data_IF_135050786170
#
_entry.id   IF_135050786170
#
_cell.length_a   1.000
_cell.length_b   1.000
_cell.length_c   1.000
_cell.angle_alpha   90.00
_cell.angle_beta   90.00
_cell.angle_gamma   90.00
#
_symmetry.space_group_name_H-M   'P 1'
#
loop_
_entity.id
_entity.type
_entity.pdbx_description
1 polymer ?
#
# COMPACT_ATOMS: atom_id res chain seq x y z
N UNK A 1 -16.56 15.62 23.62
CA UNK A 1 -16.93 14.04 23.44
C UNK A 1 -15.40 13.41 23.99
N UNK A 2 -15.99 12.44 24.19
CA UNK A 2 -14.48 11.59 24.72
C UNK A 2 -13.52 11.08 23.68
N UNK A 3 -12.72 10.90 23.45
CA UNK A 3 -11.66 10.51 22.71
C UNK A 3 -11.59 8.99 22.68
N UNK A 4 -12.02 7.90 22.03
CA UNK A 4 -11.76 6.85 21.70
C UNK A 4 -10.43 6.12 21.77
N UNK A 5 -10.38 5.47 22.77
CA UNK A 5 -8.40 5.03 23.11
C UNK A 5 -8.06 4.03 21.70
N UNK A 6 -6.71 4.62 21.54
CA UNK A 6 -6.07 4.17 20.12
C UNK A 6 -6.25 2.62 20.21
N UNK A 7 -6.98 2.03 19.04
CA UNK A 7 -6.51 0.71 19.16
C UNK A 7 -4.83 0.28 18.19
N UNK A 8 -4.96 -1.10 19.15
CA UNK A 8 -3.21 -1.25 18.76
C UNK A 8 -3.41 -3.10 18.63
N UNK A 9 -2.57 -3.90 17.75
CA UNK A 9 -2.84 -5.41 18.02
C UNK A 9 -2.21 -5.16 19.26
N UNK A 10 -2.39 -6.26 19.59
CA UNK A 10 -2.15 -6.92 20.71
C UNK A 10 -1.56 -8.32 21.16
N UNK A 11 -2.12 -9.53 20.42
CA UNK A 11 -1.61 -10.83 20.14
C UNK A 11 -1.57 -10.92 19.08
N UNK A 12 -0.80 -11.96 17.95
CA UNK A 12 -0.76 -12.82 16.47
C UNK A 12 -0.07 -14.05 17.16
N UNK A 13 -1.55 -15.03 16.70
CA UNK A 13 -1.06 -15.94 16.54
C UNK A 13 -1.31 -16.99 15.26
N UNK A 14 -0.57 -17.52 14.97
CA UNK A 14 0.36 -18.14 13.77
C UNK A 14 0.14 -19.84 13.72
N UNK A 15 -0.58 -20.56 13.37
CA UNK A 15 -0.81 -21.98 13.21
C UNK A 15 -0.03 -22.65 11.36
N UNK A 16 1.04 -23.45 11.23
CA UNK A 16 1.56 -24.17 10.33
C UNK A 16 2.14 -23.54 9.70
N UNK A 17 2.48 -21.94 9.56
CA UNK A 17 2.70 -21.32 8.33
C UNK A 17 3.88 -22.32 8.42
N UNK A 18 4.13 -22.36 6.41
CA UNK A 18 5.09 -22.97 5.72
C UNK A 18 5.33 -24.12 6.34
N UNK A 19 4.36 -25.23 6.83
CA UNK A 19 4.19 -26.10 7.14
C UNK A 19 4.91 -26.44 9.10
N UNK A 20 5.54 -26.10 9.50
CA UNK A 20 6.60 -26.27 10.75
C UNK A 20 6.30 -24.78 11.62
N UNK A 21 6.05 -23.42 11.34
CA UNK A 21 5.89 -22.64 11.97
C UNK A 21 4.77 -22.24 12.52
N UNK A 22 4.62 -22.39 14.14
CA UNK A 22 3.58 -21.86 15.18
C UNK A 22 4.46 -20.91 16.19
N UNK A 23 3.33 -20.14 16.37
CA UNK A 23 3.87 -19.15 16.97
C UNK A 23 2.89 -18.05 17.96
N UNK A 24 2.88 -17.59 19.07
CA UNK A 24 1.90 -16.80 19.95
C UNK A 24 3.04 -15.82 20.31
N UNK A 25 2.80 -14.65 19.52
CA UNK A 25 3.49 -13.18 19.93
C UNK A 25 2.22 -12.09 20.52
N UNK A 26 2.80 -11.48 21.55
CA UNK A 26 2.19 -10.78 22.84
C UNK A 26 2.88 -9.18 21.72
N UNK A 27 1.96 -8.24 21.53
CA UNK A 27 2.56 -6.94 20.96
C UNK A 27 2.28 -6.02 22.41
N UNK A 28 3.17 -4.99 22.71
CA UNK A 28 3.10 -4.11 23.50
C UNK A 28 2.71 -2.62 22.36
N UNK A 29 1.73 -2.13 23.51
CA UNK A 29 1.03 -0.26 22.49
C UNK A 29 2.40 0.47 21.61
N UNK A 30 3.38 0.44 21.84
CA UNK A 30 3.80 1.34 21.59
C UNK A 30 5.08 0.40 20.02
N UNK A 31 6.24 0.55 20.83
CA UNK A 31 7.46 -0.16 19.65
C UNK A 31 7.75 -1.73 20.57
N UNK A 32 7.80 -2.40 19.33
CA UNK A 32 7.67 -3.98 19.48
C UNK A 32 9.61 -4.45 18.52
N UNK A 33 9.85 -5.41 19.00
CA UNK A 33 11.27 -5.49 18.47
C UNK A 33 11.91 -7.14 18.07
N UNK A 34 11.10 -7.65 17.00
CA UNK A 34 11.27 -8.44 16.79
C UNK A 34 12.80 -8.90 16.47
N UNK A 35 13.09 -10.32 17.16
CA UNK A 35 14.59 -10.74 16.98
C UNK A 35 14.44 -11.91 16.88
N UNK A 36 16.12 -12.60 16.48
CA UNK A 36 16.16 -14.14 16.22
C UNK A 36 16.62 -14.47 15.11
N UNK A 37 17.30 -15.88 15.02
CA UNK A 37 17.80 -16.48 14.10
C UNK A 37 17.62 -16.11 12.56
N UNK A 38 18.60 -16.12 11.75
CA UNK A 38 17.74 -15.72 9.80
C UNK A 38 17.22 -17.01 9.82
N UNK A 39 16.20 -16.82 8.94
CA UNK A 39 15.35 -17.72 8.67
C UNK A 39 13.98 -17.96 9.65
N UNK A 40 14.07 -17.73 11.04
CA UNK A 40 13.31 -17.80 12.23
C UNK A 40 11.54 -17.22 11.87
N UNK A 41 11.25 -16.50 10.35
CA UNK A 41 10.06 -16.15 10.42
C UNK A 41 9.71 -14.99 10.78
N UNK A 42 11.03 -13.98 11.00
CA UNK A 42 10.72 -11.88 11.33
C UNK A 42 9.80 -11.56 10.33
N UNK A 43 10.67 -11.58 8.77
CA UNK A 43 9.86 -11.08 7.78
C UNK A 43 8.79 -11.51 7.50
N UNK A 44 8.44 -12.76 7.42
CA UNK A 44 6.94 -13.40 7.50
C UNK A 44 5.70 -12.82 8.74
N UNK A 45 6.00 -12.76 9.71
CA UNK A 45 5.58 -12.11 11.05
C UNK A 45 5.24 -10.66 10.35
N UNK A 46 6.12 -9.66 9.93
CA UNK A 46 6.44 -8.20 9.51
C UNK A 46 5.15 -8.82 8.41
N UNK A 47 5.03 -9.34 7.20
CA UNK A 47 4.70 -9.08 6.10
C UNK A 47 3.12 -9.40 6.18
N UNK A 48 2.62 -10.69 7.14
CA UNK A 48 1.37 -11.20 7.55
C UNK A 48 0.79 -9.64 8.68
N UNK A 49 1.55 -9.52 9.22
CA UNK A 49 1.25 -7.95 10.02
C UNK A 49 0.74 -7.04 9.06
N UNK A 50 1.83 -6.16 8.37
CA UNK A 50 1.42 -5.77 7.14
C UNK A 50 0.42 -5.66 6.18
N UNK A 51 0.20 -6.41 5.39
CA UNK A 51 -0.79 -7.22 4.49
C UNK A 51 -2.50 -7.06 5.26
N UNK A 52 -2.14 -7.91 6.82
CA UNK A 52 -3.69 -7.45 7.13
C UNK A 52 -4.31 -6.17 7.79
N UNK A 53 -2.89 -5.49 8.02
CA UNK A 53 -3.17 -4.02 8.33
C UNK A 53 -3.73 -2.93 7.21
N UNK A 54 -3.24 -3.34 6.17
CA UNK A 54 -3.52 -2.99 4.72
C UNK A 54 -4.62 -3.70 3.79
N UNK A 55 -5.17 -4.40 4.93
CA UNK A 55 -6.72 -5.10 4.29
C UNK A 55 -6.30 -6.00 2.51
N UNK A 56 -5.32 -6.23 2.45
CA UNK A 56 -4.21 -6.67 1.27
C UNK A 56 -4.67 -8.51 1.77
N UNK A 57 -5.91 -9.23 2.03
CA UNK A 57 -6.39 -10.63 2.24
C UNK A 57 -5.77 -11.66 1.25
N UNK A 58 -5.96 -11.01 -0.38
CA UNK A 58 -5.71 -11.41 -1.27
C UNK A 58 -4.21 -12.53 -1.50
N UNK A 59 -3.35 -11.49 -0.71
CA UNK A 59 -1.74 -11.79 -0.82
C UNK A 59 -1.57 -13.25 0.55
N UNK A 60 -2.32 -13.37 1.24
CA UNK A 60 -2.52 -14.69 1.84
C UNK A 60 -2.34 -16.32 0.96
N UNK A 61 -2.99 -15.49 -0.44
CA UNK A 61 -3.39 -16.94 -1.13
C UNK A 61 -1.83 -17.43 -1.52
N UNK A 62 -0.81 -16.95 -1.44
CA UNK A 62 0.36 -17.26 -1.66
C UNK A 62 1.26 -17.86 -0.16
N UNK A 63 0.71 -17.53 0.38
CA UNK A 63 1.30 -18.34 1.79
C UNK A 63 0.54 -19.27 2.52
N UNK A 64 1.37 -20.69 2.77
CA UNK A 64 0.77 -21.65 3.12
C UNK A 64 0.60 -21.70 5.02
N UNK A 65 -0.34 -21.91 5.45
CA UNK A 65 -0.44 -21.59 6.63
C UNK A 65 -1.73 -22.54 6.99
N UNK A 66 -2.14 -22.68 8.07
CA UNK A 66 -3.69 -23.47 8.45
C UNK A 66 -4.20 -22.42 8.99
N UNK A 67 -3.96 -21.48 10.12
CA UNK A 67 -4.62 -20.46 10.64
C UNK A 67 -4.03 -19.13 10.97
N UNK A 68 -3.99 -18.37 11.02
CA UNK A 68 -3.59 -17.12 11.53
C UNK A 68 -4.64 -15.67 11.67
N UNK A 69 -4.02 -15.86 13.13
CA UNK A 69 -5.73 -14.29 13.91
C UNK A 69 -4.36 -13.47 14.40
N UNK A 70 -5.02 -12.34 14.37
CA UNK A 70 -4.55 -10.85 15.01
C UNK A 70 -5.98 -10.67 16.32
N UNK A 71 -5.42 -10.30 17.24
CA UNK A 71 -6.39 -9.77 18.09
C UNK A 71 -6.01 -8.20 18.67
N UNK A 72 -7.01 -7.57 18.69
CA UNK A 72 -6.64 -6.12 19.39
C UNK A 72 -6.84 -5.60 20.34
N UNK A 73 -6.62 -5.00 21.21
CA UNK A 73 -6.61 -4.09 22.91
C UNK A 73 -8.30 -4.02 22.90
N UNK A 74 -8.80 -4.23 22.33
CA UNK A 74 -10.45 -4.04 22.51
C UNK A 74 -11.32 -5.52 22.21
N UNK A 75 -10.01 -6.40 22.07
CA UNK A 75 -10.88 -8.11 22.08
C UNK A 75 -11.56 -8.21 21.06
N UNK A 76 -11.64 -7.36 19.99
CA UNK A 76 -11.69 -7.47 18.47
C UNK A 76 -10.74 -8.50 17.85
N UNK A 77 -10.74 -9.49 16.87
CA UNK A 77 -9.90 -9.86 16.70
C UNK A 77 -10.55 -10.69 14.94
N UNK A 78 -9.32 -10.50 14.21
CA UNK A 78 -9.57 -11.09 12.34
C UNK A 78 -8.89 -12.71 12.88
N UNK A 79 -9.63 -13.37 12.11
CA UNK A 79 -8.70 -14.62 11.54
C UNK A 79 -9.02 -15.43 10.73
N UNK A 80 -7.72 -15.85 9.77
CA UNK A 80 -7.84 -16.28 8.53
C UNK A 80 -7.42 -17.67 8.20
N UNK A 81 -8.44 -18.50 7.91
CA UNK A 81 -8.11 -20.41 7.99
C UNK A 81 -8.00 -20.37 6.51
N UNK A 82 -7.29 -21.08 6.03
CA UNK A 82 -7.38 -22.45 4.70
C UNK A 82 -7.81 -23.73 4.96
N UNK A 83 -9.05 -23.37 4.24
CA UNK A 83 -9.70 -24.80 4.20
C UNK A 83 -8.89 -25.66 3.05
N UNK A 84 -9.62 -27.27 2.96
CA UNK A 84 -8.91 -28.15 2.36
C UNK A 84 -7.24 -27.64 1.38
N UNK A 85 -6.43 -28.34 1.36
CA UNK A 85 -4.97 -28.29 1.42
C UNK A 85 -4.56 -29.20 0.25
N UNK A 86 -5.27 -29.16 -0.88
CA UNK A 86 -4.44 -29.65 -2.19
C UNK A 86 -3.35 -28.75 -2.80
N UNK A 87 -2.04 -29.07 -2.26
CA UNK A 87 -0.93 -27.94 -2.80
C UNK A 87 -0.18 -28.65 -4.34
N UNK A 88 -0.32 -28.06 -5.11
CA UNK A 88 0.65 -28.15 -6.14
C UNK A 88 2.44 -27.97 -5.66
N UNK A 89 2.65 -29.50 -5.15
CA UNK A 89 4.33 -29.15 -4.72
C UNK A 89 5.60 -28.47 -5.57
N UNK A 90 5.11 -28.77 -7.25
CA UNK A 90 5.80 -28.53 -8.34
C UNK A 90 5.42 -26.69 -8.38
N UNK A 91 4.43 -26.05 -8.48
CA UNK A 91 4.18 -25.04 -8.38
C UNK A 91 4.13 -24.05 -7.21
N UNK A 92 3.95 -24.30 -5.93
CA UNK A 92 3.71 -23.91 -4.65
C UNK A 92 2.39 -22.92 -4.76
N UNK A 93 1.27 -23.58 -5.19
CA UNK A 93 0.26 -22.82 -5.42
C UNK A 93 -0.74 -23.73 -5.40
N UNK A 94 -1.72 -23.33 -4.61
CA UNK A 94 -2.98 -24.21 -4.02
C UNK A 94 -4.07 -24.16 -5.18
N UNK A 95 -3.93 -25.90 -5.47
CA UNK A 95 -5.18 -26.38 -6.67
C UNK A 95 -6.67 -26.20 -5.99
N UNK A 96 -7.04 -26.40 -5.11
CA UNK A 96 -8.12 -25.96 -4.50
C UNK A 96 -8.64 -25.93 -3.45
N UNK A 97 -8.25 -24.38 -2.50
CA UNK A 97 -8.33 -24.16 -1.24
C UNK A 97 -9.50 -22.79 -1.41
N UNK A 98 -10.20 -23.25 0.07
CA UNK A 98 -11.26 -22.03 0.31
C UNK A 98 -10.57 -21.05 1.66
N UNK A 99 -10.23 -20.06 1.52
CA UNK A 99 -10.09 -18.78 2.31
C UNK A 99 -10.96 -18.56 2.80
N UNK A 100 -11.00 -18.76 4.57
CA UNK A 100 -11.99 -18.17 5.30
C UNK A 100 -11.78 -17.02 6.03
N UNK A 101 -12.36 -15.84 6.30
CA UNK A 101 -11.76 -14.39 6.99
C UNK A 101 -13.13 -14.37 7.89
N UNK A 102 -12.67 -14.90 9.39
CA UNK A 102 -13.62 -14.08 10.28
C UNK A 102 -13.24 -12.96 11.28
N UNK A 103 -14.41 -12.31 11.33
CA UNK A 103 -14.19 -11.06 12.28
C UNK A 103 -15.01 -11.48 13.70
N UNK A 104 -15.12 -10.44 14.36
CA UNK A 104 -15.41 -10.64 16.11
C UNK A 104 -17.43 -10.38 15.72
N UNK A 105 -17.66 -10.42 14.78
CA UNK A 105 -19.31 -10.42 14.45
C UNK A 105 -20.30 -11.30 13.93
N UNK A 106 -19.71 -12.74 13.98
CA UNK A 106 -20.44 -13.63 13.37
C UNK A 106 -20.00 -13.57 11.44
N UNK A 107 -19.35 -12.47 10.82
CA UNK A 107 -18.58 -11.95 9.69
C UNK A 107 -18.11 -13.13 9.12
N UNK A 108 -18.48 -14.43 8.76
CA UNK A 108 -17.49 -15.06 8.08
C UNK A 108 -17.59 -14.83 6.36
N UNK A 109 -16.56 -14.53 5.76
CA UNK A 109 -15.94 -14.53 4.07
C UNK A 109 -15.43 -15.67 3.70
N UNK A 110 -15.88 -15.87 2.25
CA UNK A 110 -15.20 -17.28 2.14
C UNK A 110 -14.98 -16.97 0.94
N UNK A 111 -14.37 -16.68 0.09
CA UNK A 111 -13.29 -16.98 -0.85
C UNK A 111 -12.69 -18.29 -1.44
N UNK A 112 -13.76 -18.53 -2.76
CA UNK A 112 -13.00 -19.54 -3.14
C UNK A 112 -12.03 -19.40 -4.02
N UNK A 113 -10.49 -20.16 -3.45
CA UNK A 113 -9.34 -20.20 -4.41
C UNK A 113 -9.20 -21.25 -5.91
N UNK A 114 -9.73 -21.05 -6.66
CA UNK A 114 -10.14 -22.01 -7.98
C UNK A 114 -8.86 -21.20 -8.84
N UNK A 115 -7.68 -22.75 -9.43
CA UNK A 115 -6.78 -21.66 -9.44
C UNK A 115 -6.36 -21.71 -11.11
N UNK A 116 -7.39 -21.38 -11.99
CA UNK A 116 -7.58 -21.68 -13.26
C UNK A 116 -8.03 -20.35 -14.48
N UNK A 117 -7.80 -19.18 -13.94
CA UNK A 117 -7.60 -17.79 -14.45
C UNK A 117 -6.66 -17.02 -14.27
N UNK A 118 -6.63 -16.53 -14.95
CA UNK A 118 -5.61 -15.42 -15.11
C UNK A 118 -6.27 -13.88 -14.26
N UNK A 119 -7.16 -14.14 -14.24
CA UNK A 119 -7.80 -12.66 -13.46
C UNK A 119 -8.30 -12.73 -12.08
N UNK A 120 -7.62 -13.92 -11.63
CA UNK A 120 -7.57 -14.20 -10.21
C UNK A 120 -7.88 -13.66 -8.95
N UNK A 121 -6.80 -12.29 -9.24
CA UNK A 121 -6.65 -11.42 -8.50
C UNK A 121 -8.03 -9.91 -8.40
N UNK A 122 -8.20 -10.27 -9.76
CA UNK A 122 -9.71 -9.05 -10.02
C UNK A 122 -10.92 -9.96 -9.82
N UNK A 123 -10.95 -10.63 -9.55
CA UNK A 123 -12.16 -11.98 -9.17
C UNK A 123 -12.25 -11.67 -7.62
N UNK A 124 -11.46 -11.81 -6.97
CA UNK A 124 -11.06 -11.61 -5.56
C UNK A 124 -11.31 -10.46 -4.86
N UNK A 125 -10.90 -9.68 -6.06
CA UNK A 125 -11.08 -8.05 -5.58
C UNK A 125 -12.61 -7.46 -5.60
N UNK A 126 -13.48 -7.94 -6.67
CA UNK A 126 -14.82 -7.82 -6.95
C UNK A 126 -15.72 -7.99 -5.75
N UNK A 127 -15.19 -9.63 -5.32
CA UNK A 127 -15.61 -9.73 -3.55
C UNK A 127 -15.90 -8.98 -2.46
N UNK A 128 -13.94 -8.58 -2.65
CA UNK A 128 -13.84 -7.68 -1.81
C UNK A 128 -14.28 -6.30 -1.59
N UNK A 129 -14.35 -5.88 -2.72
CA UNK A 129 -14.66 -4.49 -2.62
C UNK A 129 -16.11 -3.98 -2.21
N UNK A 130 -16.80 -4.83 -1.92
CA UNK A 130 -17.66 -5.15 -1.06
C UNK A 130 -18.19 -5.54 0.44
N UNK A 131 -16.67 -5.63 1.24
CA UNK A 131 -16.52 -6.02 2.10
C UNK A 131 -15.63 -4.78 3.68
N UNK A 132 -16.15 -3.68 4.42
CA UNK A 132 -16.18 -2.69 5.26
C UNK A 132 -15.55 -3.82 5.88
N UNK A 133 -14.05 -3.64 6.14
CA UNK A 133 -13.52 -4.04 8.13
C UNK A 133 -13.33 -2.64 8.77
N UNK A 134 -14.61 -2.69 9.65
CA UNK A 134 -14.48 -1.18 10.12
C UNK A 134 -13.70 -1.28 11.41
N UNK A 135 -13.17 -2.80 11.81
CA UNK A 135 -12.14 -3.05 12.71
C UNK A 135 -10.82 -2.10 11.96
N UNK A 136 -10.17 -2.33 11.07
CA UNK A 136 -9.16 -1.98 10.34
C UNK A 136 -9.23 -0.57 10.00
N UNK A 137 -10.38 0.31 9.68
CA UNK A 137 -10.58 1.90 9.40
C UNK A 137 -9.91 2.76 10.15
N UNK A 138 -9.37 1.98 11.34
CA UNK A 138 -8.48 3.61 11.97
C UNK A 138 -7.34 3.25 12.22
N UNK A 139 -6.50 2.12 11.13
CA UNK A 139 -5.71 1.84 11.24
C UNK A 139 -4.68 2.50 9.97
N UNK A 140 -3.60 3.67 10.28
CA UNK A 140 -2.85 4.00 8.83
C UNK A 140 -1.78 3.15 9.26
N UNK A 141 -1.34 2.24 8.13
CA UNK A 141 0.04 1.29 8.07
C UNK A 141 0.81 2.34 6.98
N UNK A 142 2.38 1.99 7.25
CA UNK A 142 3.30 2.56 6.93
C UNK A 142 4.54 1.23 6.79
N UNK A 143 4.41 0.38 5.61
CA UNK A 143 5.15 -0.68 5.49
C UNK A 143 6.93 -0.12 5.32
N UNK A 144 7.79 -0.20 5.46
CA UNK A 144 9.30 0.36 4.72
C UNK A 144 9.57 -1.58 5.20
N UNK A 145 10.48 -1.67 3.95
CA UNK A 145 11.12 -2.75 4.04
C UNK A 145 12.85 -1.98 3.96
N UNK A 146 13.74 -3.14 4.45
CA UNK A 146 15.10 -3.03 4.96
C UNK A 146 15.55 -2.53 3.38
N UNK A 147 15.32 -2.94 1.97
CA UNK A 147 15.55 -2.87 1.02
C UNK A 147 15.34 -1.62 0.13
N UNK A 148 14.82 -1.05 1.20
CA UNK A 148 13.91 0.10 -0.03
C UNK A 148 14.72 1.24 -0.79
N UNK A 149 15.93 1.19 -0.27
CA UNK A 149 16.93 2.34 -1.35
C UNK A 149 17.19 2.10 -2.20
N UNK A 150 17.35 0.34 -2.35
CA UNK A 150 18.07 -0.76 -3.71
C UNK A 150 16.76 -0.35 -3.91
N UNK A 151 15.40 -1.00 -3.92
CA UNK A 151 14.15 -0.60 -5.19
C UNK A 151 13.95 0.21 -5.51
N UNK A 152 14.09 1.50 -4.49
CA UNK A 152 13.84 3.01 -5.62
C UNK A 152 15.16 2.65 -6.61
N UNK A 153 16.23 2.71 -6.25
CA UNK A 153 17.45 2.76 -6.89
C UNK A 153 17.35 2.13 -8.70
N UNK A 154 16.91 0.82 -8.39
CA UNK A 154 16.76 -0.23 -9.55
C UNK A 154 15.37 0.00 -10.04
N UNK A 155 14.02 0.79 -9.66
CA UNK A 155 13.53 0.98 -10.02
C UNK A 155 13.43 2.22 -11.25
N UNK A 156 13.82 2.67 -10.54
CA UNK A 156 14.64 4.41 -11.20
C UNK A 156 15.45 3.87 -12.52
N UNK A 157 16.51 2.97 -12.15
CA UNK A 157 17.64 2.34 -13.52
C UNK A 157 16.56 1.74 -14.44
N UNK A 158 15.62 0.89 -14.40
CA UNK A 158 14.79 -0.07 -15.22
C UNK A 158 13.80 0.91 -15.80
N UNK A 159 13.37 2.35 -15.30
CA UNK A 159 12.81 3.14 -15.76
C UNK A 159 13.61 3.95 -17.05
N UNK A 160 15.22 4.31 -16.67
CA UNK A 160 15.62 4.77 -17.82
C UNK A 160 16.24 3.97 -19.16
N UNK A 161 16.40 2.80 -18.57
CA UNK A 161 16.84 1.98 -19.47
C UNK A 161 15.48 2.00 -20.82
N UNK A 162 14.22 1.46 -19.91
CA UNK A 162 12.92 1.85 -20.64
C UNK A 162 12.95 3.20 -21.70
N UNK A 163 12.78 4.25 -21.35
CA UNK A 163 12.92 5.33 -21.69
C UNK A 163 13.81 5.51 -22.90
N UNK A 164 14.95 5.39 -22.80
CA UNK A 164 16.60 4.97 -23.56
C UNK A 164 15.99 4.26 -25.26
N UNK A 165 15.70 2.60 -24.84
CA UNK A 165 15.13 1.50 -25.90
C UNK A 165 13.83 2.33 -26.39
N UNK A 166 12.75 3.10 -26.05
CA UNK A 166 11.96 3.52 -26.91
C UNK A 166 12.76 4.93 -27.59
N UNK A 167 12.93 5.95 -27.34
CA UNK A 167 13.94 6.95 -27.90
C UNK A 167 14.39 6.37 -29.65
N UNK A 168 15.18 5.16 -29.00
CA UNK A 168 16.05 4.57 -30.10
C UNK A 168 15.07 3.62 -31.35
N UNK A 169 13.61 3.24 -30.75
CA UNK A 169 13.09 2.16 -31.93
C UNK A 169 11.86 2.70 -32.43
N UNK A 170 11.45 4.06 -31.73
CA UNK A 170 10.54 4.04 -33.17
C UNK A 170 9.47 3.09 -33.23
N UNK A 171 9.23 2.46 -32.23
CA UNK A 171 7.74 1.08 -32.59
C UNK A 171 7.07 0.69 -31.28
N UNK A 172 5.98 1.17 -32.13
CA UNK A 172 4.43 1.26 -31.23
C UNK A 172 4.34 -0.51 -31.29
N UNK A 173 4.50 -0.98 -29.98
CA UNK A 173 3.96 -2.34 -29.55
C UNK A 173 2.96 -2.54 -28.36
N UNK A 174 1.51 -1.74 -29.28
CA UNK A 174 0.45 -1.67 -28.59
C UNK A 174 -0.19 -2.16 -27.25
N UNK A 175 0.34 -3.44 -26.53
CA UNK A 175 0.39 -4.15 -25.09
C UNK A 175 1.00 -3.73 -24.05
N UNK A 176 2.60 -3.99 -23.82
CA UNK A 176 3.18 -4.19 -23.24
C UNK A 176 3.55 -2.45 -22.50
N UNK A 177 3.63 -1.58 -23.60
CA UNK A 177 3.91 -0.09 -23.72
C UNK A 177 2.81 0.93 -23.36
N UNK A 178 1.37 -0.06 -22.98
CA UNK A 178 0.42 0.91 -22.30
C UNK A 178 0.20 0.52 -20.51
N UNK A 179 0.79 -1.05 -19.94
CA UNK A 179 0.75 -1.03 -18.66
C UNK A 179 2.00 -0.32 -18.53
N UNK A 180 3.28 -0.33 -18.73
CA UNK A 180 4.43 0.46 -18.43
C UNK A 180 4.19 2.01 -18.68
N UNK A 181 3.60 2.40 -19.97
CA UNK A 181 2.94 4.72 -19.65
C UNK A 181 2.38 4.56 -18.68
N UNK A 182 1.14 3.88 -18.42
CA UNK A 182 0.61 4.41 -17.34
C UNK A 182 0.98 4.48 -15.91
N UNK A 183 1.82 3.60 -15.71
CA UNK A 183 2.46 3.35 -14.31
C UNK A 183 3.56 4.18 -13.82
N UNK A 184 4.17 5.14 -15.36
CA UNK A 184 5.15 5.57 -14.97
C UNK A 184 5.41 6.78 -16.03
N UNK A 185 4.36 7.64 -16.45
CA UNK A 185 4.81 8.86 -17.00
C UNK A 185 5.51 9.69 -16.43
N UNK A 186 5.56 10.04 -14.89
CA UNK A 186 6.01 10.64 -14.36
C UNK A 186 6.36 10.09 -12.61
N UNK A 187 7.85 10.02 -12.52
CA UNK A 187 7.89 9.39 -10.73
C UNK A 187 7.71 8.07 -10.87
N UNK A 188 8.20 6.92 -10.55
CA UNK A 188 8.21 5.98 -10.03
C UNK A 188 7.45 5.91 -8.80
N UNK A 189 5.84 5.68 -9.02
CA UNK A 189 4.58 5.76 -8.33
C UNK A 189 5.42 4.90 -6.97
N UNK A 190 4.50 4.92 -5.39
CA UNK A 190 4.60 3.56 -5.02
C UNK A 190 3.99 2.25 -4.95
N UNK A 191 3.20 2.21 -6.22
CA UNK A 191 2.52 1.28 -6.73
C UNK A 191 3.65 0.84 -7.82
N UNK A 192 4.64 1.04 -8.56
CA UNK A 192 5.50 0.62 -8.59
C UNK A 192 6.47 -0.15 -8.39
N UNK A 193 6.80 1.01 -7.00
CA UNK A 193 8.13 0.39 -5.76
C UNK A 193 7.40 -1.58 -5.61
N UNK A 194 6.03 -1.45 -5.31
CA UNK A 194 5.34 -2.56 -4.95
C UNK A 194 5.49 -3.54 -5.81
N UNK A 195 5.23 -3.56 -6.98
CA UNK A 195 4.83 -4.23 -8.35
C UNK A 195 6.87 -4.70 -8.68
N UNK A 196 7.26 -4.23 -8.52
CA UNK A 196 9.31 -4.26 -8.93
C UNK A 196 9.50 -4.88 -7.17
N UNK A 197 9.01 -5.15 -6.08
CA UNK A 197 9.34 -5.40 -4.97
C UNK A 197 8.89 -6.95 -5.01
N UNK A 198 7.88 -7.32 -5.27
CA UNK A 198 6.80 -8.47 -5.62
C UNK A 198 7.37 -9.52 -6.59
N UNK A 199 8.17 -8.86 -7.81
CA UNK A 199 8.65 -9.70 -8.92
C UNK A 199 10.23 -10.11 -8.31
N UNK A 200 10.79 -9.47 -7.30
CA UNK A 200 11.97 -10.04 -6.72
C UNK A 200 11.51 -10.53 -6.08
N UNK A 201 11.06 -10.59 -4.52
CA UNK A 201 10.93 -11.25 -3.40
C UNK A 201 9.45 -12.17 -3.17
N UNK A 202 9.22 -12.31 -4.23
CA UNK A 202 7.64 -12.96 -4.18
C UNK A 202 6.30 -11.91 -3.77
N UNK A 203 5.02 -12.90 -4.37
CA UNK A 203 3.91 -11.87 -4.22
C UNK A 203 3.05 -11.95 -3.02
N UNK A 204 3.87 -12.37 -1.80
CA UNK A 204 3.36 -12.06 -0.61
C UNK A 204 4.00 -10.93 -0.16
N UNK A 205 4.55 -10.16 -0.45
CA UNK A 205 5.08 -8.41 0.26
C UNK A 205 3.57 -7.40 -0.29
N UNK A 206 4.08 -7.18 1.29
CA UNK A 206 3.11 -6.11 1.16
C UNK A 206 2.80 -4.64 0.63
N UNK A 207 1.96 -3.44 0.42
CA UNK A 207 1.67 -2.94 -0.14
C UNK A 207 2.84 -2.27 0.26
N UNK A 208 3.77 -1.55 -0.72
CA UNK A 208 4.80 -0.71 -0.02
C UNK A 208 3.84 1.17 -0.32
N UNK A 209 4.04 1.57 1.00
CA UNK A 209 3.13 2.60 1.10
C UNK A 209 3.39 3.84 1.68
N UNK A 210 4.77 4.08 1.57
CA UNK A 210 5.48 5.19 1.84
C UNK A 210 6.41 6.20 0.34
N UNK A 211 6.19 7.30 1.02
CA UNK A 211 6.40 8.38 -0.43
C UNK A 211 7.83 8.17 -0.80
N UNK A 212 8.25 7.59 -1.84
CA UNK A 212 9.71 7.51 -2.22
C UNK A 212 10.52 9.42 -1.84
N UNK A 213 12.07 9.26 -2.12
CA UNK A 213 12.44 10.58 -2.27
C UNK A 213 12.22 11.25 -3.36
N UNK A 214 11.89 10.92 -4.22
CA UNK A 214 11.72 11.08 -5.62
C UNK A 214 10.41 11.94 -5.60
N UNK A 215 9.00 10.77 -4.97
CA UNK A 215 7.95 11.57 -4.94
C UNK A 215 7.70 12.88 -3.57
N UNK A 216 8.77 12.81 -2.95
CA UNK A 216 8.97 13.73 -1.65
C UNK A 216 9.02 15.33 -2.57
N UNK A 217 10.36 14.99 -3.50
CA UNK A 217 11.06 15.83 -4.42
C UNK A 217 9.97 16.51 -5.19
N UNK A 218 9.49 15.59 -5.76
CA UNK A 218 8.68 16.18 -6.86
C UNK A 218 7.08 16.90 -6.36
N UNK A 219 6.71 16.59 -5.28
CA UNK A 219 5.42 17.09 -4.70
C UNK A 219 5.85 18.13 -3.87
N UNK A 220 6.83 18.66 -3.57
CA UNK A 220 7.58 19.26 -2.78
C UNK A 220 7.89 20.80 -3.87
N UNK A 221 8.67 20.57 -4.88
CA UNK A 221 8.93 21.16 -6.32
C UNK A 221 6.90 21.81 -7.21
N UNK A 222 5.95 20.86 -7.02
CA UNK A 222 4.50 21.14 -7.34
C UNK A 222 4.09 21.56 -5.82
N UNK A 223 4.42 21.85 -5.08
CA UNK A 223 3.69 22.58 -3.98
C UNK A 223 4.45 24.03 -4.16
N UNK A 224 5.52 24.33 -4.41
CA UNK A 224 6.49 25.22 -4.17
C UNK A 224 5.47 26.58 -5.40
N UNK A 225 5.74 25.63 -6.55
CA UNK A 225 5.10 26.07 -8.04
C UNK A 225 3.56 26.83 -7.58
N UNK A 226 2.95 25.54 -6.92
CA UNK A 226 1.72 26.43 -6.82
C UNK A 226 1.53 27.68 -5.96
N UNK A 227 2.46 27.32 -4.96
CA UNK A 227 2.68 28.79 -3.68
C UNK A 227 3.03 29.79 -4.47
N UNK A 228 3.84 29.82 -5.53
CA UNK A 228 4.52 31.16 -6.49
C UNK A 228 3.29 31.49 -7.42
N UNK A 229 2.45 30.92 -7.82
CA UNK A 229 1.30 31.10 -9.02
C UNK A 229 0.81 31.88 -7.88
N UNK A 230 0.28 31.50 -6.55
CA UNK A 230 -1.22 32.03 -5.74
C UNK A 230 -0.42 32.95 -5.01
N UNK A 231 0.88 33.33 -5.65
CA UNK A 231 1.66 34.56 -4.01
C UNK A 231 1.50 35.79 -5.15
N UNK A 232 2.19 35.61 -6.62
CA UNK A 232 1.60 36.59 -8.07
C UNK A 232 0.13 36.98 -7.81
N UNK A 233 -0.80 36.22 -7.80
CA UNK A 233 -2.49 36.20 -8.10
C UNK A 233 -2.41 37.16 -6.94
N UNK A 234 -2.36 37.59 -5.66
CA UNK A 234 -2.13 37.87 -4.66
C UNK A 234 -1.70 39.15 -4.45
N UNK A 235 -0.35 39.68 -5.00
CA UNK A 235 0.47 40.80 -5.24
C UNK A 235 -0.50 41.32 -6.11
N UNK A 236 -0.85 40.92 -7.43
CA UNK A 236 -1.54 41.25 -8.03
C UNK A 236 -2.75 42.55 -8.01
N UNK A 237 -3.42 41.77 -6.80
CA UNK A 237 -5.10 42.31 -6.43
C UNK A 237 -3.98 42.82 -5.52
N UNK A 238 -3.12 43.02 -4.70
CA UNK A 238 -2.98 44.05 -3.60
C UNK A 238 -2.30 44.90 -4.72
N UNK A 239 -1.48 45.29 -5.24
CA UNK A 239 -1.20 46.46 -6.16
C UNK A 239 -2.52 47.11 -6.90
N UNK A 240 -3.32 46.45 -7.60
CA UNK A 240 -4.82 46.44 -8.05
C UNK A 240 -5.52 47.75 -7.09
N UNK A 241 -5.19 47.10 -5.70
CA UNK A 241 -6.26 47.86 -4.67
C UNK A 241 -5.49 48.74 -4.02
N UNK A 242 -4.28 48.97 -4.31
CA UNK A 242 -3.70 50.05 -3.60
C UNK A 242 -3.35 51.08 -4.83
N UNK A 243 -3.39 50.66 -5.90
CA UNK A 243 -3.59 51.90 -6.51
C UNK A 243 -4.48 52.36 -6.79
N UNK A 244 -5.74 51.91 -7.38
CA UNK A 244 -7.02 52.50 -6.39
C UNK A 244 -7.11 53.28 -5.13
N UNK A 245 -6.59 52.80 -4.53
CA UNK A 245 -6.79 53.69 -3.32
C UNK A 245 -5.90 54.99 -3.32
N UNK A 246 -5.20 55.38 -3.64
CA UNK A 246 -3.80 56.00 -4.24
C UNK A 246 -4.52 56.65 -5.28
N UNK A 247 -5.57 56.68 -6.68
CA UNK A 247 -5.81 57.38 -7.31
C UNK A 247 -7.22 57.96 -6.68
N UNK A 248 -7.53 57.33 -5.77
CA UNK A 248 -9.18 57.96 -5.24
C UNK A 248 -8.46 58.99 -4.30
N UNK A 249 -7.67 59.18 -3.78
CA UNK A 249 -7.38 60.11 -3.08
C UNK A 249 -6.83 61.50 -3.50
N UNK A 250 -6.00 61.25 -4.95
CA UNK A 250 -5.11 62.07 -5.64
C UNK A 250 -6.22 63.13 -6.47
N UNK A 251 -7.60 62.08 -7.31
CA UNK A 251 -8.38 62.77 -7.10
C UNK A 251 -9.30 63.67 -6.73
N UNK A 252 -9.10 64.92 -7.02
CA UNK A 252 -9.96 65.53 -5.67
C UNK A 252 -11.63 65.10 -6.21
N UNK A 253 -12.75 65.34 -5.36
CA UNK A 253 -13.96 65.39 -5.52
C UNK A 253 -14.04 67.09 -5.73
N UNK A 254 -14.29 67.40 -6.92
CA UNK A 254 -14.54 68.64 -7.39
C UNK A 254 -16.09 68.62 -6.25
N UNK A 255 -16.40 69.34 -5.41
CA UNK A 255 -17.10 69.41 -4.45
C UNK A 255 -17.94 70.59 -5.88
N UNK A 256 -19.16 70.37 -6.47
CA UNK A 256 -20.60 70.66 -6.90
C UNK A 256 -20.86 71.62 -5.84
#
# INVERSE_FOLDING_TARGET
MAKKPKRFVKNLTLKNVYGIFNSEIEFFRDINVLYGVNGSGKTTILHILANILDENFFRFVYLNFDEIKIEFNSREFIRIVKENKEFNKSENIPINSDMLIFLNKNQKFQFNIDLFNDDLEKDFLKEYESISFDILSEFKTAYFPAFRNMIEAWVVRDLDKYERKYRTSGINRRGEVLYYNRLFHHVPGVEALTVFARRLFGEFIPNINYPSVMEIENELNNRIIRTYHTFAQKNEILYYNTLVKIFSKLIPVEEE
#
